data_IF_430145155400
#
_entry.id   IF_430145155400
#
_cell.length_a   1.000
_cell.length_b   1.000
_cell.length_c   1.000
_cell.angle_alpha   90.00
_cell.angle_beta   90.00
_cell.angle_gamma   90.00
#
_symmetry.space_group_name_H-M   'P 1'
#
loop_
_entity.id
_entity.type
_entity.pdbx_description
1 polymer ?
#
# COMPACT_ATOMS: atom_id res chain seq x y z
N UNK A 1 -8.58 -2.22 20.40
CA UNK A 1 -8.70 -0.86 20.96
C UNK A 1 -10.27 -0.43 20.96
N UNK A 2 -10.74 0.35 21.68
CA UNK A 2 -12.01 0.82 21.55
C UNK A 2 -12.11 1.93 21.45
N UNK A 3 -11.65 2.53 19.94
CA UNK A 3 -11.83 3.90 19.59
C UNK A 3 -13.71 4.28 19.40
N UNK A 4 -13.55 5.42 19.25
CA UNK A 4 -15.13 5.73 19.13
C UNK A 4 -15.45 5.50 17.84
N UNK A 5 -17.28 5.32 17.36
CA UNK A 5 -17.40 5.16 16.24
C UNK A 5 -17.17 6.88 15.26
N UNK A 6 -16.78 6.12 14.18
CA UNK A 6 -16.16 7.61 13.41
C UNK A 6 -14.22 8.22 13.63
N UNK A 7 -13.93 7.23 14.86
CA UNK A 7 -12.19 7.19 14.87
C UNK A 7 -11.62 6.16 15.03
N UNK A 8 -11.49 4.84 14.37
CA UNK A 8 -11.16 3.72 14.52
C UNK A 8 -10.44 3.42 13.17
N UNK A 9 -9.32 3.08 13.48
CA UNK A 9 -8.51 2.93 12.17
C UNK A 9 -9.14 1.65 11.89
N UNK A 10 -8.45 1.44 10.24
CA UNK A 10 -8.82 0.01 9.27
C UNK A 10 -7.54 -0.15 9.08
N UNK A 11 -6.93 -1.48 8.98
CA UNK A 11 -5.78 -1.93 9.03
C UNK A 11 -6.15 -3.07 7.51
N UNK A 12 -6.45 -3.04 6.14
CA UNK A 12 -5.98 -4.07 5.36
C UNK A 12 -4.77 -4.41 5.12
N UNK A 13 -4.39 -6.09 5.64
CA UNK A 13 -3.61 -6.97 5.42
C UNK A 13 -3.67 -7.59 4.45
N UNK A 14 -2.93 -7.80 3.19
CA UNK A 14 -2.65 -8.89 2.32
C UNK A 14 -1.74 -10.20 2.36
N UNK A 15 -2.66 -11.32 1.59
CA UNK A 15 -2.09 -12.57 2.04
C UNK A 15 -0.66 -12.48 1.17
N UNK A 16 0.24 -13.78 1.21
CA UNK A 16 0.91 -14.35 0.34
C UNK A 16 0.24 -15.40 0.00
N UNK A 17 0.84 -16.33 -1.24
CA UNK A 17 0.87 -17.00 -1.93
C UNK A 17 1.10 -16.66 -3.34
N UNK A 18 -0.25 -17.17 -4.10
CA UNK A 18 -0.36 -16.44 -5.80
C UNK A 18 -0.99 -17.32 -6.56
N UNK A 19 -0.05 -17.52 -7.83
CA UNK A 19 0.31 -18.72 -8.30
C UNK A 19 -0.10 -20.28 -8.07
N UNK A 20 -0.37 -20.11 -6.78
CA UNK A 20 -0.45 -22.05 -6.39
C UNK A 20 -1.77 -22.69 -6.43
N UNK A 21 -1.93 -23.55 -5.09
CA UNK A 21 -3.42 -24.30 -5.39
C UNK A 21 -3.67 -23.06 -4.01
N UNK A 22 -5.21 -24.02 -3.75
CA UNK A 22 -6.15 -23.26 -3.33
C UNK A 22 -6.18 -23.23 -2.19
N UNK A 23 -5.64 -24.93 -1.55
CA UNK A 23 -5.59 -24.88 -0.23
C UNK A 23 -4.06 -23.88 0.16
N UNK A 24 -3.28 -24.21 -0.47
CA UNK A 24 -1.79 -23.35 -0.30
C UNK A 24 -2.55 -22.04 0.43
N UNK A 25 -2.80 -20.83 -0.45
CA UNK A 25 -3.44 -19.66 -0.76
C UNK A 25 -4.25 -19.44 0.63
N UNK A 26 -5.17 -20.16 0.86
CA UNK A 26 -6.09 -20.34 1.98
C UNK A 26 -4.81 -20.86 3.57
N UNK A 27 -3.91 -21.40 3.39
CA UNK A 27 -3.20 -21.61 4.45
C UNK A 27 -2.60 -20.09 4.91
N UNK A 28 -2.29 -19.40 3.94
CA UNK A 28 -1.67 -17.92 3.43
C UNK A 28 -2.50 -16.90 4.07
N UNK A 29 -3.43 -17.29 3.32
CA UNK A 29 -4.71 -16.12 4.27
C UNK A 29 -4.84 -16.21 5.66
N UNK A 30 -4.88 -17.74 6.35
CA UNK A 30 -5.29 -18.04 7.43
C UNK A 30 -3.95 -18.01 8.43
N UNK A 31 -2.94 -17.70 7.94
CA UNK A 31 -1.63 -17.05 8.62
C UNK A 31 -2.04 -15.70 8.77
N UNK A 32 -2.19 -14.46 7.66
CA UNK A 32 -2.38 -13.24 7.90
C UNK A 32 -3.22 -12.73 8.41
N UNK A 33 -4.29 -13.78 8.63
CA UNK A 33 -5.88 -13.25 9.50
C UNK A 33 -4.95 -12.96 11.27
N UNK A 34 -3.86 -13.42 11.43
CA UNK A 34 -2.96 -13.43 12.65
C UNK A 34 -1.91 -12.93 12.40
N UNK A 35 -1.36 -12.36 11.31
CA UNK A 35 0.11 -12.20 11.50
C UNK A 35 0.12 -11.18 12.47
N UNK A 36 -0.78 -9.54 12.02
CA UNK A 36 -0.11 -8.57 12.87
C UNK A 36 -1.24 -8.40 13.80
N UNK A 37 -0.78 -7.38 14.49
CA UNK A 37 -1.88 -6.86 15.63
C UNK A 37 -1.86 -5.42 16.03
N UNK A 38 -2.70 -4.58 15.10
CA UNK A 38 -2.68 -2.71 15.62
C UNK A 38 -2.83 -2.63 16.86
N UNK A 39 -2.75 -1.83 17.39
CA UNK A 39 -2.87 -1.16 18.76
C UNK A 39 -4.57 -0.89 19.29
N UNK A 40 -5.18 -0.04 17.99
CA UNK A 40 -6.13 -0.10 17.69
C UNK A 40 -6.64 0.26 16.34
N UNK A 41 -8.16 0.08 16.59
CA UNK A 41 -9.01 -0.27 15.06
C UNK A 41 -9.39 -1.64 14.38
N UNK A 42 -9.72 -1.84 13.62
CA UNK A 42 -10.56 -3.01 12.75
C UNK A 42 -8.86 -4.02 11.61
N UNK A 43 -8.59 -4.90 12.27
CA UNK A 43 -7.77 -5.76 11.36
C UNK A 43 -8.73 -6.38 10.29
N UNK A 44 -8.49 -6.01 9.05
CA UNK A 44 -9.03 -7.28 8.15
C UNK A 44 -7.96 -8.07 7.11
N UNK A 45 -7.82 -9.01 7.02
CA UNK A 45 -7.07 -9.82 6.08
C UNK A 45 -8.12 -10.43 5.01
N UNK A 46 -8.31 -9.53 3.82
CA UNK A 46 -8.76 -10.32 2.73
C UNK A 46 -8.56 -11.33 2.26
N UNK A 47 -9.26 -12.30 1.71
CA UNK A 47 -8.84 -13.52 0.82
C UNK A 47 -8.97 -13.10 -0.84
N UNK A 48 -7.78 -13.12 -1.50
CA UNK A 48 -7.66 -12.78 -2.80
C UNK A 48 -8.56 -13.53 -3.78
N UNK A 49 -9.27 -13.00 -4.49
CA UNK A 49 -10.50 -13.58 -5.33
C UNK A 49 -10.04 -14.86 -6.13
N UNK A 50 -8.85 -14.90 -6.66
CA UNK A 50 -8.38 -15.46 -7.39
C UNK A 50 -6.77 -16.35 -6.88
N UNK A 51 -6.56 -17.51 -7.36
CA UNK A 51 -5.28 -18.07 -7.20
C UNK A 51 -3.96 -17.63 -8.29
N UNK A 52 -3.95 -16.64 -8.45
CA UNK A 52 -3.07 -16.06 -9.55
C UNK A 52 -1.37 -15.05 -8.98
N UNK A 53 -0.67 -15.25 -9.67
CA UNK A 53 0.28 -14.55 -9.66
C UNK A 53 -0.31 -12.99 -8.85
N UNK A 54 -0.56 -12.47 -9.75
CA UNK A 54 -1.12 -10.86 -9.85
C UNK A 54 -2.38 -11.18 -9.04
N UNK A 55 -2.76 -11.87 -8.17
CA UNK A 55 -3.99 -12.00 -7.05
C UNK A 55 -4.52 -10.74 -6.64
N UNK A 56 -3.25 -9.69 -6.28
CA UNK A 56 -3.63 -8.64 -5.34
C UNK A 56 -4.12 -7.08 -6.04
N UNK A 57 -3.71 -7.42 -7.73
CA UNK A 57 -3.63 -5.80 -8.71
C UNK A 57 -4.28 -5.80 -9.79
N UNK A 58 -5.02 -7.29 -10.00
CA UNK A 58 -6.08 -7.12 -11.80
C UNK A 58 -6.91 -5.86 -11.10
N UNK A 59 -7.73 -5.21 -12.13
CA UNK A 59 -8.57 -4.32 -12.13
C UNK A 59 -9.92 -3.96 -10.71
N UNK A 60 -9.84 -5.31 -11.15
CA UNK A 60 -11.64 -5.50 -9.91
C UNK A 60 -10.68 -5.54 -8.47
N UNK A 61 -9.90 -5.18 -8.28
CA UNK A 61 -9.43 -5.42 -6.91
C UNK A 61 -9.70 -3.78 -6.64
N UNK A 62 -9.05 -3.06 -7.09
CA UNK A 62 -9.05 -1.46 -7.20
C UNK A 62 -10.56 -1.04 -6.11
N UNK A 63 -11.65 -1.60 -7.31
CA UNK A 63 -12.93 -1.44 -6.85
C UNK A 63 -13.60 -2.27 -5.38
N UNK A 64 -13.03 -3.47 -5.31
CA UNK A 64 -13.21 -4.27 -4.30
C UNK A 64 -12.81 -3.57 -2.81
N UNK A 65 -11.57 -2.68 -2.85
CA UNK A 65 -10.90 -2.02 -1.69
C UNK A 65 -11.78 -0.84 -1.43
N UNK A 66 -12.31 -0.12 -2.72
CA UNK A 66 -13.09 1.33 -2.38
C UNK A 66 -14.68 0.34 -1.85
N UNK A 67 -14.77 -0.20 -2.18
CA UNK A 67 -16.38 -1.23 -1.61
C UNK A 67 -15.82 -1.20 -0.26
N UNK A 68 -15.01 -2.02 -0.43
CA UNK A 68 -14.49 -2.36 1.36
C UNK A 68 -14.37 -1.08 2.40
N UNK A 69 -13.40 -0.63 2.15
CA UNK A 69 -13.14 1.08 3.02
C UNK A 69 -14.55 1.43 3.04
N UNK A 70 -15.46 1.75 2.22
CA UNK A 70 -16.70 2.70 2.50
C UNK A 70 -17.99 1.59 3.00
N UNK A 71 -17.49 0.88 2.95
CA UNK A 71 -18.82 -0.13 3.95
C UNK A 71 -17.99 -0.43 5.23
N UNK A 72 -16.91 -0.33 5.45
CA UNK A 72 -15.91 0.22 6.80
C UNK A 72 -16.37 1.37 7.49
N UNK A 73 -16.27 2.19 6.62
CA UNK A 73 -16.69 3.71 7.22
C UNK A 73 -17.92 3.55 7.79
N UNK A 74 -19.01 2.98 6.75
CA UNK A 74 -20.21 3.46 7.02
C UNK A 74 -21.16 2.58 8.07
N UNK A 75 -20.86 1.46 7.90
CA UNK A 75 -20.86 -0.02 8.59
C UNK A 75 -20.56 -0.10 10.19
N UNK A 76 -18.97 0.39 10.19
CA UNK A 76 -18.18 0.21 11.26
C UNK A 76 -17.54 1.10 12.13
N UNK A 77 -17.99 2.68 11.82
CA UNK A 77 -16.93 3.68 12.33
C UNK A 77 -15.93 3.91 12.04
N UNK A 78 -15.23 3.48 10.85
CA UNK A 78 -14.00 3.79 10.41
C UNK A 78 -13.88 5.24 9.70
N UNK A 79 -12.62 5.85 10.92
CA UNK A 79 -12.40 7.01 9.80
C UNK A 79 -11.19 6.96 9.01
N UNK A 80 -11.93 7.74 7.63
CA UNK A 80 -11.89 7.58 5.88
C UNK A 80 -10.32 7.96 6.21
N UNK A 81 -9.84 8.75 7.09
CA UNK A 81 -8.47 9.35 7.08
C UNK A 81 -7.43 8.53 7.83
N UNK A 82 -7.95 7.31 7.90
CA UNK A 82 -7.07 6.47 8.97
C UNK A 82 -6.67 4.86 8.36
N UNK A 83 -7.02 4.54 7.50
CA UNK A 83 -6.77 3.11 6.66
C UNK A 83 -5.64 3.20 6.48
N UNK A 84 -5.05 1.65 6.70
CA UNK A 84 -3.64 1.51 6.11
C UNK A 84 -3.61 0.43 5.43
N UNK A 85 -2.55 -0.08 4.57
CA UNK A 85 -2.42 -0.71 3.76
C UNK A 85 -1.05 -1.35 3.93
N UNK A 86 -1.29 -2.94 3.79
CA UNK A 86 -0.24 -4.08 4.13
C UNK A 86 -0.35 -5.04 3.76
N UNK A 87 0.70 -5.76 3.35
CA UNK A 87 1.00 -6.83 2.43
C UNK A 87 2.17 -8.10 2.85
N UNK A 88 1.94 -9.11 2.86
CA UNK A 88 3.22 -10.13 2.56
C UNK A 88 3.85 -11.08 1.63
N UNK A 89 4.34 -10.99 1.17
CA UNK A 89 4.97 -11.83 -0.42
C UNK A 89 4.15 -11.48 -1.22
N UNK A 90 3.01 -12.26 -1.58
CA UNK A 90 2.26 -11.77 -3.14
C UNK A 90 1.55 -10.48 -2.31
N UNK A 91 1.02 -10.60 -1.29
CA UNK A 91 0.51 -9.29 -0.56
C UNK A 91 1.26 -8.32 -1.01
N UNK A 92 2.65 -8.28 -0.63
CA UNK A 92 3.59 -7.08 -0.72
C UNK A 92 3.92 -6.65 -2.17
N UNK A 93 3.91 -7.45 -2.98
CA UNK A 93 3.47 -7.38 -4.63
C UNK A 93 2.06 -6.50 -4.89
N UNK A 94 1.48 -7.03 -4.13
CA UNK A 94 -0.21 -6.08 -4.47
C UNK A 94 0.08 -4.58 -3.37
N UNK A 95 0.85 -4.88 -2.55
CA UNK A 95 0.89 -2.87 -1.95
C UNK A 95 2.01 -2.18 -2.67
N UNK A 96 2.95 -2.41 -3.42
CA UNK A 96 3.50 -2.21 -4.25
C UNK A 96 2.57 -1.35 -5.78
N UNK A 97 1.62 -2.42 -6.13
CA UNK A 97 0.99 -2.16 -6.66
C UNK A 97 -0.59 -0.60 -6.64
N UNK A 98 -1.00 -1.25 -5.48
CA UNK A 98 -2.22 -0.64 -5.22
C UNK A 98 -1.59 0.45 -4.42
N UNK A 99 -0.90 1.12 -3.46
CA UNK A 99 -0.27 1.87 -2.74
C UNK A 99 -0.04 2.90 -3.70
N UNK A 100 0.45 3.40 -4.77
CA UNK A 100 0.62 4.41 -5.83
C UNK A 100 -0.45 4.27 -6.33
N UNK A 101 -1.06 3.34 -6.62
CA UNK A 101 -2.87 3.66 -7.80
C UNK A 101 -3.94 4.05 -6.82
N UNK A 102 -4.00 3.73 -5.51
CA UNK A 102 -5.03 3.95 -4.63
C UNK A 102 -4.45 5.06 -3.48
N UNK A 103 -3.24 5.81 -3.61
CA UNK A 103 -2.86 6.60 -2.98
C UNK A 103 -3.70 7.35 -2.05
N UNK A 104 -4.36 8.10 -2.69
CA UNK A 104 -5.59 8.87 -2.07
C UNK A 104 -6.81 8.09 -1.32
N UNK A 105 -6.96 6.85 -0.85
CA UNK A 105 -7.52 6.46 -0.31
C UNK A 105 -6.70 5.86 1.34
N UNK A 106 -5.49 5.80 1.38
CA UNK A 106 -5.06 5.06 2.33
C UNK A 106 -3.96 6.48 3.22
N UNK A 107 -4.21 6.30 4.76
CA UNK A 107 -2.96 6.74 5.56
C UNK A 107 -1.31 6.63 5.11
N UNK A 108 -1.17 5.32 5.31
CA UNK A 108 0.39 5.04 5.04
C UNK A 108 -0.21 3.71 4.39
N UNK A 109 0.99 3.38 3.88
CA UNK A 109 1.05 1.72 3.82
C UNK A 109 2.49 1.13 4.20
N UNK A 110 2.49 -0.24 4.18
CA UNK A 110 3.77 -1.27 4.09
C UNK A 110 3.87 -2.16 3.47
N UNK A 111 4.83 -2.54 2.65
CA UNK A 111 5.32 -3.53 2.22
C UNK A 111 6.54 -4.72 2.83
N UNK A 112 6.04 -6.01 2.97
CA UNK A 112 6.72 -6.39 3.05
C UNK A 112 7.05 -8.01 2.56
N UNK A 113 8.21 -8.18 2.14
CA UNK A 113 8.79 -9.45 1.29
C UNK A 113 8.29 -9.59 -0.11
N UNK A 114 7.76 -7.85 -0.46
CA UNK A 114 7.55 -8.21 -2.39
C UNK A 114 7.78 -7.80 -2.89
N UNK A 115 8.08 -7.68 -4.52
CA UNK A 115 8.38 -7.54 -5.40
C UNK A 115 7.90 -6.26 -6.42
N UNK A 116 8.54 -5.33 -6.25
CA UNK A 116 7.89 -4.17 -7.26
C UNK A 116 7.52 -4.06 -8.48
N UNK A 117 8.50 -5.32 -9.00
CA UNK A 117 7.98 -4.55 -10.53
C UNK A 117 8.50 -3.78 -11.18
N UNK A 118 7.80 -3.26 -12.45
CA UNK A 118 7.27 -2.06 -12.65
C UNK A 118 7.08 -0.84 -12.80
N UNK A 119 6.64 -1.16 -11.29
CA UNK A 119 5.81 -0.26 -10.63
C UNK A 119 6.53 1.57 -10.97
N UNK A 120 6.13 2.71 -10.95
CA UNK A 120 6.09 4.19 -10.91
C UNK A 120 6.18 4.49 -9.16
N UNK A 121 6.68 5.31 -8.88
CA UNK A 121 6.92 5.76 -7.25
C UNK A 121 6.74 6.75 -7.25
N UNK A 122 6.07 7.87 -8.32
CA UNK A 122 5.61 9.48 -8.16
C UNK A 122 4.35 9.65 -7.62
N UNK A 123 3.03 8.68 -7.81
CA UNK A 123 2.02 8.65 -6.63
C UNK A 123 2.03 8.30 -5.54
N UNK A 124 3.40 7.90 -4.56
CA UNK A 124 3.58 7.88 -3.42
C UNK A 124 3.91 9.45 -2.93
N UNK A 125 3.90 10.78 -3.43
CA UNK A 125 4.22 11.71 -2.95
C UNK A 125 3.70 12.10 -2.02
N UNK A 126 2.56 12.10 -1.52
CA UNK A 126 1.47 11.88 0.15
C UNK A 126 1.66 10.64 0.73
N UNK A 127 1.59 9.76 0.00
CA UNK A 127 1.44 8.21 0.70
C UNK A 127 2.89 8.22 1.63
N UNK A 128 3.26 7.87 3.03
CA UNK A 128 3.95 7.87 3.54
C UNK A 128 4.23 6.13 3.51
N UNK A 129 5.54 5.39 2.94
CA UNK A 129 5.31 4.21 2.89
C UNK A 129 6.73 3.40 2.96
N UNK A 130 6.71 1.91 3.57
CA UNK A 130 7.66 1.53 4.15
C UNK A 130 8.13 0.37 3.01
N UNK A 131 9.30 0.04 3.07
CA UNK A 131 9.94 -1.14 2.25
C UNK A 131 10.72 -1.95 3.55
N UNK A 132 10.02 -3.39 3.49
CA UNK A 132 11.07 -4.37 4.35
C UNK A 132 11.11 -5.35 3.53
N UNK A 133 12.36 -6.18 3.84
CA UNK A 133 12.88 -7.07 2.91
C UNK A 133 13.63 -7.96 3.66
N UNK A 134 14.01 -8.97 3.27
CA UNK A 134 14.86 -10.15 3.95
C UNK A 134 15.68 -9.63 3.06
N UNK A 135 17.60 -9.79 3.41
CA UNK A 135 18.73 -9.17 2.95
C UNK A 135 19.10 -10.68 1.81
N UNK A 136 18.77 -11.48 2.86
CA UNK A 136 19.16 -12.81 1.69
C UNK A 136 17.68 -13.50 0.88
N UNK A 137 16.74 -12.34 0.73
CA UNK A 137 15.59 -12.95 0.02
C UNK A 137 16.20 -12.83 -1.29
N UNK A 138 16.92 -13.80 -2.29
CA UNK A 138 17.13 -13.57 -3.34
C UNK A 138 16.23 -13.92 -4.60
N UNK A 139 15.29 -14.77 -3.92
CA UNK A 139 14.10 -14.84 -5.56
C UNK A 139 13.69 -13.60 -6.08
N UNK A 140 13.50 -14.01 -7.01
CA UNK A 140 13.53 -12.34 -8.45
C UNK A 140 14.30 -12.01 -8.05
N UNK A 141 15.36 -11.65 -7.43
CA UNK A 141 16.36 -10.32 -7.13
C UNK A 141 15.45 -9.93 -6.06
N UNK A 142 14.43 -9.83 -5.23
CA UNK A 142 13.80 -9.21 -4.72
C UNK A 142 14.00 -8.35 -3.11
N UNK A 143 15.46 -8.96 -2.58
CA UNK A 143 16.79 -8.01 -1.77
C UNK A 143 16.74 -6.59 -3.11
N UNK A 144 17.55 -7.34 -3.81
CA UNK A 144 18.44 -5.77 -4.82
C UNK A 144 17.32 -4.91 -5.35
N UNK A 145 15.89 -5.48 -5.82
CA UNK A 145 15.24 -4.44 -5.87
C UNK A 145 14.19 -3.82 -4.86
N UNK A 146 14.53 -3.97 -3.84
CA UNK A 146 13.72 -3.42 -2.90
C UNK A 146 14.42 -2.33 -2.07
N UNK A 147 15.94 -2.79 -2.10
CA UNK A 147 17.37 -1.94 -1.93
C UNK A 147 16.90 -0.92 -3.13
N UNK A 148 17.28 -0.78 -4.17
CA UNK A 148 17.01 -0.11 -5.15
C UNK A 148 15.91 1.05 -5.24
N UNK A 149 14.91 0.33 -4.98
CA UNK A 149 13.06 0.91 -4.48
C UNK A 149 13.16 1.89 -3.75
N UNK A 150 14.44 1.72 -2.66
CA UNK A 150 14.47 2.74 -1.24
C UNK A 150 14.87 4.10 -1.95
N UNK A 151 16.47 3.74 -2.44
CA UNK A 151 17.57 4.66 -3.55
C UNK A 151 16.43 5.66 -4.15
N UNK A 152 15.86 4.84 -4.90
CA UNK A 152 14.42 5.54 -6.04
C UNK A 152 13.89 6.96 -5.20
N UNK A 153 13.15 6.15 -3.92
CA UNK A 153 12.35 7.15 -2.82
C UNK A 153 13.24 8.20 -2.03
N UNK A 154 14.52 7.99 -1.75
CA UNK A 154 15.90 8.66 -1.27
C UNK A 154 15.66 9.84 -2.00
N UNK A 155 15.86 9.82 -3.44
CA UNK A 155 16.09 11.00 -4.34
C UNK A 155 14.76 11.57 -4.76
N UNK A 156 13.77 10.97 -4.36
CA UNK A 156 12.68 11.84 -5.19
C UNK A 156 12.29 12.64 -3.56
N UNK A 157 12.68 11.92 -2.23
CA UNK A 157 12.41 13.00 -1.31
C UNK A 157 13.67 13.78 -1.06
N UNK A 158 14.58 13.93 -1.27
CA UNK A 158 15.73 14.80 -1.79
C UNK A 158 14.88 15.74 -2.34
N UNK A 159 14.38 15.62 -3.61
CA UNK A 159 14.08 16.93 -4.60
C UNK A 159 12.84 17.58 -3.96
N UNK A 160 11.82 17.06 -3.10
CA UNK A 160 10.68 17.17 -2.40
C UNK A 160 10.49 16.78 -1.00
N UNK A 161 11.38 17.67 0.06
CA UNK A 161 11.17 17.37 1.40
C UNK A 161 9.97 17.19 1.56
N UNK A 162 9.09 17.85 1.67
CA UNK A 162 7.88 17.89 1.94
C UNK A 162 6.80 16.65 1.54
N UNK A 163 7.69 15.95 0.68
CA UNK A 163 6.80 14.54 0.38
C UNK A 163 7.76 12.96 0.16
N UNK A 164 7.46 11.85 -0.24
CA UNK A 164 7.64 11.04 -0.01
C UNK A 164 8.11 10.08 0.66
N UNK A 165 7.41 10.94 2.41
CA UNK A 165 7.86 10.08 3.13
C UNK A 165 7.96 8.50 3.81
N UNK A 166 9.33 8.10 3.67
CA UNK A 166 9.35 6.89 3.44
C UNK A 166 10.15 5.87 4.54
N UNK A 167 10.72 4.54 4.78
CA UNK A 167 11.33 3.96 5.49
C UNK A 167 12.12 2.77 4.50
N UNK A 168 12.96 2.47 4.62
CA UNK A 168 13.17 0.88 3.88
C UNK A 168 14.34 0.09 5.20
N UNK A 169 13.91 -0.76 4.89
CA UNK A 169 14.28 -2.31 5.94
C UNK A 169 14.99 -2.66 5.00
N UNK A 170 16.05 -3.11 4.86
CA UNK A 170 16.85 -4.53 4.38
C UNK A 170 17.50 -5.49 5.26
N UNK A 171 16.47 -6.43 5.95
CA UNK A 171 17.29 -7.05 6.78
C UNK A 171 18.35 -7.95 6.57
N UNK A 172 19.51 -8.25 7.25
CA UNK A 172 20.90 -9.05 7.15
C UNK A 172 20.06 -10.28 7.85
N UNK A 173 20.34 -11.08 7.32
CA UNK A 173 20.76 -12.38 7.89
C UNK A 173 18.72 -13.11 7.63
N UNK A 174 18.63 -12.32 7.22
CA UNK A 174 16.97 -12.66 6.91
C UNK A 174 16.43 -13.11 5.79
N UNK A 175 16.08 -13.98 5.15
CA UNK A 175 15.29 -14.78 3.88
C UNK A 175 14.18 -13.81 3.60
N UNK A 176 13.15 -14.82 3.14
CA UNK A 176 12.03 -14.06 2.78
C UNK A 176 10.80 -14.12 4.36
N UNK A 177 11.23 -14.63 5.07
CA UNK A 177 10.50 -14.60 6.14
C UNK A 177 11.38 -13.76 7.55
N UNK A 178 10.89 -12.73 7.60
CA UNK A 178 11.64 -11.67 8.69
C UNK A 178 11.60 -11.74 10.42
N UNK A 179 11.06 -13.11 10.66
CA UNK A 179 10.59 -13.22 11.66
C UNK A 179 9.74 -11.82 12.90
N UNK A 180 8.90 -11.26 11.66
CA UNK A 180 7.84 -10.47 12.14
C UNK A 180 8.45 -9.07 12.76
N UNK A 181 10.31 -9.20 12.08
CA UNK A 181 10.14 -7.93 12.92
C UNK A 181 10.04 -6.65 11.38
N UNK A 182 8.96 -6.95 10.69
CA UNK A 182 8.34 -6.30 10.03
C UNK A 182 7.16 -5.64 10.71
N UNK A 183 7.06 -6.03 12.03
CA UNK A 183 5.95 -5.87 12.81
C UNK A 183 6.08 -4.59 13.16
N UNK A 184 7.35 -3.69 13.18
CA UNK A 184 7.48 -2.58 13.80
C UNK A 184 7.29 -1.86 12.37
N UNK A 185 6.60 -2.07 11.70
CA UNK A 185 5.95 -1.41 10.54
C UNK A 185 4.39 -0.14 10.77
N UNK A 186 3.85 -0.98 12.07
CA UNK A 186 2.15 -0.70 12.57
C UNK A 186 2.66 0.34 12.78
N UNK A 187 3.41 0.86 14.04
CA UNK A 187 3.24 2.00 15.44
C UNK A 187 3.98 3.05 14.46
N UNK A 188 4.72 2.89 13.14
CA UNK A 188 5.06 3.85 12.62
C UNK A 188 4.33 4.36 11.22
N UNK A 189 3.30 3.55 10.54
CA UNK A 189 1.90 4.08 10.47
C UNK A 189 1.21 4.38 11.06
N UNK A 190 0.60 4.24 12.28
CA UNK A 190 -0.42 4.83 13.01
C UNK A 190 0.14 6.14 13.17
N UNK A 191 1.62 6.68 13.14
CA UNK A 191 1.66 8.58 13.04
C UNK A 191 1.14 8.85 12.38
N UNK A 192 0.35 8.31 10.89
CA UNK A 192 0.26 9.28 9.88
C UNK A 192 -1.75 8.98 9.64
N UNK A 193 -2.09 10.17 9.24
CA UNK A 193 -3.60 10.71 8.79
C UNK A 193 -3.59 11.14 7.68
N UNK A 194 -4.62 10.40 6.95
CA UNK A 194 -4.46 10.81 5.07
C UNK A 194 -4.73 12.02 5.25
N UNK A 195 -4.04 13.13 4.51
CA UNK A 195 -4.68 14.67 4.65
C UNK A 195 -5.50 14.20 2.95
N UNK A 196 -6.91 14.80 3.04
CA UNK A 196 -7.42 14.15 2.01
C UNK A 196 -7.33 15.60 1.20
N UNK A 197 -7.33 16.20 1.35
CA UNK A 197 -6.76 18.34 0.05
C UNK A 197 -5.16 18.43 0.40
N UNK A 198 -4.26 17.49 -0.36
CA UNK A 198 -2.81 18.09 -0.17
C UNK A 198 -2.58 19.23 -1.15
N UNK A 199 -1.75 20.24 -0.96
CA UNK A 199 -1.31 21.44 -1.65
C UNK A 199 -0.31 20.99 -3.13
N UNK A 200 -0.04 19.80 -3.10
CA UNK A 200 0.68 19.64 -3.79
C UNK A 200 0.20 18.07 -4.66
N UNK A 201 0.28 17.44 -5.43
CA UNK A 201 0.04 16.49 -6.24
C UNK A 201 0.70 16.16 -7.37
N UNK A 202 1.14 14.97 -7.63
CA UNK A 202 1.61 14.12 -8.73
C UNK A 202 0.61 12.91 -8.92
N UNK A 203 0.09 13.02 -10.05
CA UNK A 203 -0.47 11.82 -10.33
C UNK A 203 -0.12 11.47 -11.95
N UNK A 204 0.66 9.64 -11.75
CA UNK A 204 0.65 9.28 -12.88
C UNK A 204 -0.34 8.16 -13.30
N UNK A 205 -1.18 8.23 -14.43
CA UNK A 205 -1.92 7.25 -14.88
C UNK A 205 -1.35 5.62 -15.46
N UNK A 206 -1.31 4.65 -14.81
CA UNK A 206 -0.34 3.67 -15.42
C UNK A 206 -1.53 2.41 -15.63
N UNK A 207 -1.43 1.33 -14.70
CA UNK A 207 -2.29 -0.11 -15.24
C UNK A 207 -3.88 0.21 -15.40
N UNK A 208 -4.07 0.62 -14.33
CA UNK A 208 -5.42 0.98 -14.00
C UNK A 208 -5.52 2.18 -14.57
N UNK A 209 -6.47 2.47 -14.88
CA UNK A 209 -7.50 4.06 -15.23
C UNK A 209 -8.45 4.61 -14.42
N UNK A 210 -7.62 5.84 -13.88
CA UNK A 210 -8.88 6.34 -12.59
C UNK A 210 -9.55 7.68 -13.09
N UNK A 211 -10.40 8.30 -13.31
CA UNK A 211 -11.25 9.58 -13.66
C UNK A 211 -10.61 10.17 -11.73
N UNK A 212 -10.55 10.14 -11.21
CA UNK A 212 -9.90 11.16 -9.64
C UNK A 212 -8.99 10.22 -9.03
N UNK A 213 -8.37 11.72 -8.06
CA UNK A 213 -7.35 11.22 -7.89
C UNK A 213 -7.42 12.32 -6.40
N UNK A 214 -7.53 12.12 -5.19
CA UNK A 214 -7.54 12.87 -3.82
C UNK A 214 -8.78 14.13 -4.20
N UNK A 215 -8.55 15.01 -4.53
CA UNK A 215 -9.36 16.39 -5.52
C UNK A 215 -9.44 16.37 -6.54
N UNK A 216 -8.78 16.27 -7.43
CA UNK A 216 -8.91 16.52 -8.68
C UNK A 216 -9.56 15.03 -9.69
N UNK A 217 -10.18 15.60 -10.80
CA UNK A 217 -10.52 14.51 -11.59
C UNK A 217 -10.76 15.10 -12.97
N UNK A 218 -10.31 14.13 -14.00
CA UNK A 218 -10.00 14.17 -15.31
C UNK A 218 -11.26 13.80 -16.06
N UNK A 219 -11.58 14.48 -17.00
CA UNK A 219 -12.63 13.57 -17.64
C UNK A 219 -12.06 12.52 -18.21
N UNK A 220 -12.90 11.47 -18.19
CA UNK A 220 -12.61 10.24 -19.15
C UNK A 220 -11.87 9.79 -20.13
N UNK A 221 -12.37 10.79 -21.45
CA UNK A 221 -11.98 10.87 -22.92
C UNK A 221 -10.41 11.45 -22.83
N UNK A 222 -9.87 12.08 -21.84
CA UNK A 222 -8.74 13.05 -21.82
C UNK A 222 -7.62 12.19 -20.82
N UNK A 223 -8.40 10.59 -20.50
CA UNK A 223 -6.99 10.32 -19.71
C UNK A 223 -6.49 9.02 -20.40
N UNK A 224 -5.18 9.52 -20.32
CA UNK A 224 -3.82 8.42 -21.13
C UNK A 224 -3.15 8.04 -20.26
N UNK A 225 -2.99 6.46 -20.32
CA UNK A 225 -1.77 6.02 -19.30
C UNK A 225 -0.28 6.62 -20.02
N UNK A 226 0.28 6.79 -18.48
CA UNK A 226 1.86 6.96 -18.37
C UNK A 226 2.04 8.44 -18.71
N UNK A 227 0.62 9.34 -18.73
CA UNK A 227 0.36 10.85 -18.62
C UNK A 227 0.93 11.20 -17.09
N UNK A 228 1.40 11.90 -16.87
CA UNK A 228 1.44 12.61 -15.69
C UNK A 228 0.93 13.84 -15.02
N UNK A 229 0.21 14.09 -14.21
CA UNK A 229 0.00 15.33 -13.82
C UNK A 229 0.51 16.20 -12.47
N UNK A 230 1.23 17.38 -12.62
CA UNK A 230 1.49 17.81 -11.57
C UNK A 230 0.87 18.79 -11.09
N UNK A 231 0.33 18.90 -9.69
CA UNK A 231 -0.30 20.33 -9.42
C UNK A 231 -0.02 20.89 -8.00
N UNK A 232 -0.16 21.96 -8.08
CA UNK A 232 0.51 22.55 -6.81
C UNK A 232 -0.47 24.10 -6.48
N UNK A 233 -1.09 24.18 -5.17
CA UNK A 233 -2.12 24.88 -4.90
C UNK A 233 -1.37 25.63 -3.84
N UNK A 234 -1.30 27.16 -4.36
CA UNK A 234 -0.57 28.26 -3.35
C UNK A 234 -1.94 28.55 -2.92
N UNK A 235 -2.20 28.80 -1.03
CA UNK A 235 -3.38 29.57 -0.36
C UNK A 235 -2.28 31.03 -0.52
N UNK A 236 -3.57 31.76 -1.08
CA UNK A 236 -3.45 33.01 -0.92
C UNK A 236 -3.75 33.55 0.40
#
# INVERSE_FOLDING_TARGET
>A
GNAPFGERSLWISMHGGGGTTHKFNDGQWNNQKHLYKPSEGIYVAPRAPWNAWNMWFQEPIDKMFEELIQMMIVCKGVNPNKVYLMGYSAGGDGVWRLAPRLADHFAAASMMAGHPGDVGLQNLRNLPFMIWCGADDSAYNRNMECAKRGEEMDALQEKTPEGYIHQTHILEGKGHWMDREDAAALPWMEKFTRNPYPQALVWCQEEVLCECFYWISVPREEIMRGKEVRIRVKKN
#
